data_IF_461254956423
#
_entry.id   IF_461254956423
#
_cell.length_a   1.000
_cell.length_b   1.000
_cell.length_c   1.000
_cell.angle_alpha   90.00
_cell.angle_beta   90.00
_cell.angle_gamma   90.00
#
_symmetry.space_group_name_H-M   'P 1'
#
loop_
_entity.id
_entity.type
_entity.pdbx_description
1 polymer ?
#
# COMPACT_ATOMS: atom_id res chain seq x y z
N UNK A 1 3.85 -35.30 -26.54
CA UNK A 1 3.55 -33.64 -26.09
C UNK A 1 2.57 -33.36 -26.31
N UNK A 2 1.40 -33.82 -25.37
CA UNK A 2 0.49 -32.99 -25.45
C UNK A 2 0.49 -31.19 -25.37
N UNK A 3 0.58 -31.67 -25.86
CA UNK A 3 0.60 -29.23 -25.52
C UNK A 3 -1.42 -29.21 -25.50
N UNK A 4 -1.19 -28.81 -23.77
CA UNK A 4 -2.28 -28.84 -23.19
C UNK A 4 -2.78 -27.40 -24.05
N UNK A 5 -3.12 -27.07 -24.89
CA UNK A 5 -4.09 -25.76 -25.65
C UNK A 5 -5.09 -25.66 -24.63
N UNK A 6 -5.03 -24.13 -23.86
CA UNK A 6 -5.78 -23.89 -23.18
C UNK A 6 -7.52 -23.60 -23.54
N UNK A 7 -8.45 -24.06 -23.15
CA UNK A 7 -9.69 -23.85 -23.71
C UNK A 7 -9.85 -22.90 -24.52
N UNK A 8 -9.90 -22.17 -25.23
CA UNK A 8 -10.32 -20.99 -26.07
C UNK A 8 -11.34 -20.26 -25.24
N UNK A 9 -11.77 -21.50 -25.03
CA UNK A 9 -13.47 -20.69 -24.52
C UNK A 9 -13.22 -20.06 -22.69
N UNK A 10 -12.20 -20.44 -22.18
CA UNK A 10 -11.52 -19.94 -20.49
C UNK A 10 -10.74 -18.56 -20.78
N UNK A 11 -9.72 -18.68 -21.83
CA UNK A 11 -9.55 -17.39 -21.94
C UNK A 11 -10.39 -16.24 -22.44
N UNK A 12 -11.63 -16.57 -23.47
CA UNK A 12 -12.41 -15.54 -23.74
C UNK A 12 -13.23 -15.24 -21.97
N UNK A 13 -13.43 -16.13 -21.63
CA UNK A 13 -14.56 -15.64 -20.19
C UNK A 13 -14.05 -14.82 -19.50
N UNK A 14 -12.74 -15.26 -19.26
CA UNK A 14 -11.62 -14.37 -18.05
C UNK A 14 -11.66 -12.88 -19.08
N UNK A 15 -11.42 -12.76 -19.97
CA UNK A 15 -11.34 -11.64 -21.02
C UNK A 15 -13.06 -10.57 -20.52
N UNK A 16 -14.14 -11.40 -20.95
CA UNK A 16 -15.54 -10.63 -20.29
C UNK A 16 -15.67 -10.54 -19.41
N UNK A 17 -15.15 -11.32 -18.21
CA UNK A 17 -15.16 -11.04 -16.85
C UNK A 17 -13.90 -9.68 -16.45
N UNK A 18 -13.54 -10.18 -16.91
CA UNK A 18 -12.31 -8.84 -16.66
C UNK A 18 -13.00 -7.35 -17.62
N UNK A 19 -13.24 -7.58 -18.31
CA UNK A 19 -14.00 -6.18 -19.23
C UNK A 19 -15.45 -5.89 -18.65
N UNK A 20 -16.10 -6.81 -18.21
CA UNK A 20 -17.07 -6.47 -17.42
C UNK A 20 -17.03 -5.86 -15.67
N UNK A 21 -15.70 -6.85 -15.27
CA UNK A 21 -15.25 -6.18 -14.02
C UNK A 21 -14.91 -4.29 -14.51
N UNK A 22 -14.10 -3.59 -15.06
CA UNK A 22 -13.59 -2.62 -15.33
C UNK A 22 -14.95 -1.48 -15.68
N UNK A 23 -15.61 -2.24 -16.93
CA UNK A 23 -17.05 -1.44 -16.93
C UNK A 23 -17.42 -1.26 -15.33
N UNK A 24 -18.08 -2.20 -14.76
CA UNK A 24 -18.02 -2.27 -13.30
C UNK A 24 -18.05 -1.44 -12.51
N UNK A 25 -16.45 -1.48 -12.71
CA UNK A 25 -15.63 -0.41 -11.89
C UNK A 25 -15.89 1.37 -11.70
N UNK A 26 -15.71 1.80 -13.37
CA UNK A 26 -16.29 2.91 -14.40
C UNK A 26 -17.44 3.47 -13.57
N UNK A 27 -18.83 2.26 -13.86
CA UNK A 27 -19.90 2.74 -13.63
C UNK A 27 -20.29 2.96 -12.30
N UNK A 28 -19.64 2.51 -11.28
CA UNK A 28 -19.86 2.30 -9.68
C UNK A 28 -18.96 3.75 -8.99
N UNK A 29 -17.69 4.09 -9.79
CA UNK A 29 -16.90 4.85 -9.05
C UNK A 29 -16.45 6.31 -9.86
N UNK A 30 -17.12 6.47 -11.49
CA UNK A 30 -16.57 7.69 -12.33
C UNK A 30 -17.85 8.83 -11.81
N UNK A 31 -16.87 9.66 -11.84
CA UNK A 31 -15.15 10.38 -12.23
C UNK A 31 -14.00 9.82 -11.14
N UNK A 32 -14.30 8.89 -9.63
CA UNK A 32 -13.22 9.03 -9.11
C UNK A 32 -13.50 9.49 -7.89
N UNK A 33 -12.89 9.32 -6.56
CA UNK A 33 -13.39 10.35 -4.97
C UNK A 33 -12.32 10.88 -5.06
N UNK A 34 -12.05 12.28 -4.82
CA UNK A 34 -10.78 13.58 -4.60
C UNK A 34 -10.89 13.41 -2.98
N UNK A 35 -9.79 12.52 -2.08
CA UNK A 35 -9.59 12.80 -1.07
C UNK A 35 -8.68 14.15 -0.24
N UNK A 36 -8.49 14.79 0.75
CA UNK A 36 -7.70 15.23 1.25
C UNK A 36 -6.41 15.12 0.49
N UNK A 37 -5.83 13.77 0.62
CA UNK A 37 -4.62 13.47 -0.08
C UNK A 37 -4.55 13.96 -1.40
N UNK A 38 -5.23 13.11 -2.14
CA UNK A 38 -5.45 13.73 -3.54
C UNK A 38 -5.71 15.21 -3.89
N UNK A 39 -6.27 15.87 -3.17
CA UNK A 39 -6.93 17.12 -3.16
C UNK A 39 -5.30 17.99 -3.49
N UNK A 40 -4.21 17.78 -2.08
CA UNK A 40 -3.11 18.29 -2.25
C UNK A 40 -2.18 17.75 -3.35
N UNK A 41 -2.29 16.51 -3.96
CA UNK A 41 -1.27 16.27 -5.15
C UNK A 41 -1.49 17.02 -6.40
N UNK A 42 -3.34 17.41 -6.38
CA UNK A 42 -3.92 17.95 -7.17
C UNK A 42 -3.55 19.33 -7.42
N UNK A 43 -3.65 20.10 -6.28
CA UNK A 43 -3.24 21.42 -6.09
C UNK A 43 -1.72 21.99 -6.08
N UNK A 44 -0.93 20.90 -5.35
CA UNK A 44 0.31 20.45 -6.15
C UNK A 44 1.10 20.54 -7.73
N UNK A 45 0.60 19.43 -7.99
CA UNK A 45 0.26 19.71 -9.61
C UNK A 45 -0.14 21.25 -10.67
N UNK A 46 -1.13 21.46 -10.13
CA UNK A 46 -1.44 22.95 -10.67
C UNK A 46 -0.64 23.86 -10.75
N UNK A 47 0.28 24.40 -9.54
CA UNK A 47 1.11 24.77 -9.49
C UNK A 47 2.62 24.47 -9.50
N UNK A 48 2.70 23.27 -10.33
CA UNK A 48 3.94 23.10 -10.80
C UNK A 48 5.16 23.16 -9.27
N UNK A 49 4.30 22.73 -8.00
CA UNK A 49 5.21 22.60 -6.89
C UNK A 49 5.52 20.85 -6.70
N UNK A 50 6.47 20.43 -6.26
CA UNK A 50 6.68 18.88 -5.98
C UNK A 50 7.54 19.09 -4.52
N UNK A 51 6.70 18.82 -3.65
CA UNK A 51 7.15 18.70 -1.74
C UNK A 51 7.27 17.19 -2.11
N UNK A 52 7.54 16.69 -0.23
CA UNK A 52 7.91 15.46 0.13
C UNK A 52 6.81 14.68 1.00
N UNK A 53 6.08 15.52 1.24
CA UNK A 53 5.29 15.45 1.99
C UNK A 53 3.98 14.52 1.55
N UNK A 54 3.54 14.52 0.18
CA UNK A 54 3.07 13.74 -0.89
C UNK A 54 3.92 13.05 -1.65
N UNK A 55 3.65 12.15 -2.91
CA UNK A 55 4.77 11.90 -3.86
C UNK A 55 5.02 12.87 -4.89
N UNK A 56 5.90 12.61 -5.21
CA UNK A 56 6.21 13.46 -6.35
C UNK A 56 5.84 12.82 -7.48
N UNK A 57 6.23 11.65 -7.55
CA UNK A 57 5.91 10.48 -8.60
C UNK A 57 4.65 10.73 -9.04
N UNK A 58 3.76 10.87 -8.29
CA UNK A 58 2.32 10.62 -8.54
C UNK A 58 1.91 12.31 -8.80
N UNK A 59 2.59 13.17 -8.99
CA UNK A 59 2.21 14.64 -9.19
C UNK A 59 2.28 14.56 -10.68
N UNK A 60 3.77 13.86 -10.80
CA UNK A 60 4.61 13.71 -12.48
C UNK A 60 3.18 12.58 -12.94
N UNK A 61 3.01 11.83 -12.60
CA UNK A 61 1.78 10.47 -13.10
C UNK A 61 0.84 11.12 -13.59
N UNK A 62 0.35 12.41 -12.84
CA UNK A 62 -0.87 12.66 -12.73
C UNK A 62 -0.96 13.81 -14.04
N UNK A 63 -0.17 14.73 -14.18
CA UNK A 63 0.14 15.61 -14.58
C UNK A 63 0.14 14.94 -16.43
N UNK A 64 0.99 14.27 -16.21
CA UNK A 64 1.21 13.34 -17.92
C UNK A 64 -0.61 12.85 -17.81
N UNK A 65 -1.07 12.23 -17.11
CA UNK A 65 -2.98 11.43 -17.74
C UNK A 65 -3.82 12.60 -17.80
N UNK A 66 -3.40 13.40 -16.83
CA UNK A 66 -4.45 14.72 -16.57
C UNK A 66 -5.55 15.44 -17.96
N UNK A 67 -4.70 15.25 -18.93
CA UNK A 67 -5.12 15.87 -20.58
C UNK A 67 -6.18 15.30 -20.85
N UNK A 68 -6.15 14.22 -20.24
CA UNK A 68 -7.12 12.61 -20.97
C UNK A 68 -8.00 13.10 -20.57
N UNK A 69 -8.44 13.23 -19.05
CA UNK A 69 -9.78 13.61 -18.32
C UNK A 69 -9.58 14.20 -17.16
N UNK A 70 -9.71 15.53 -17.28
CA UNK A 70 -9.17 16.77 -15.91
C UNK A 70 -9.72 16.01 -14.54
N UNK A 71 -8.90 16.34 -14.26
CA UNK A 71 -9.19 15.98 -12.06
C UNK A 71 -9.48 14.35 -11.88
N UNK A 72 -9.91 13.53 -11.34
CA UNK A 72 -9.77 12.32 -10.55
C UNK A 72 -10.22 11.65 -11.85
N UNK A 73 -10.85 11.91 -13.12
CA UNK A 73 -11.26 11.08 -14.14
C UNK A 73 -10.06 9.94 -14.69
N UNK A 74 -8.87 10.93 -14.96
CA UNK A 74 -7.66 10.23 -15.76
C UNK A 74 -7.12 9.42 -14.59
N UNK A 75 -7.25 9.65 -13.50
CA UNK A 75 -6.34 8.75 -12.51
C UNK A 75 -7.22 7.68 -12.42
N UNK A 76 -8.74 7.46 -12.15
CA UNK A 76 -9.13 6.68 -11.98
C UNK A 76 -9.00 5.57 -13.15
N UNK A 77 -9.46 6.09 -14.50
CA UNK A 77 -9.13 5.62 -15.55
C UNK A 77 -7.95 4.40 -16.06
N UNK A 78 -6.83 5.50 -15.29
CA UNK A 78 -5.75 4.05 -15.34
C UNK A 78 -5.37 2.93 -13.94
N UNK A 79 -6.01 3.61 -12.90
CA UNK A 79 -6.12 2.75 -11.85
C UNK A 79 -6.86 1.47 -12.03
N UNK A 80 -8.20 1.41 -12.64
CA UNK A 80 -8.78 0.72 -12.56
C UNK A 80 -8.41 -0.07 -14.03
N UNK A 81 -7.43 0.62 -15.02
CA UNK A 81 -7.17 -0.27 -16.35
C UNK A 81 -6.27 -0.86 -15.25
N UNK A 82 -4.63 -0.50 -14.70
CA UNK A 82 -3.88 -1.16 -14.26
C UNK A 82 -4.31 -2.31 -13.13
N UNK A 83 -5.43 -2.28 -12.65
CA UNK A 83 -6.05 -3.65 -11.66
C UNK A 83 -6.44 -4.24 -12.28
N UNK A 84 -7.68 -4.27 -13.23
CA UNK A 84 -8.04 -5.10 -14.15
C UNK A 84 -6.87 -6.17 -14.86
N UNK A 85 -6.19 -5.25 -15.37
CA UNK A 85 -5.00 -6.17 -16.24
C UNK A 85 -4.33 -6.97 -15.25
N UNK A 86 -3.73 -6.68 -13.98
CA UNK A 86 -3.10 -7.16 -13.17
C UNK A 86 -4.15 -8.54 -12.73
N UNK A 87 -5.02 -8.25 -12.33
CA UNK A 87 -5.98 -9.37 -12.27
C UNK A 87 -5.89 -10.50 -13.33
N UNK A 88 -6.24 -10.09 -14.33
CA UNK A 88 -7.02 -10.66 -15.81
C UNK A 88 -5.60 -11.59 -16.49
N UNK A 89 -4.03 -10.72 -16.21
CA UNK A 89 -2.80 -11.27 -16.27
C UNK A 89 -2.61 -12.65 -15.08
N UNK A 90 -2.66 -12.69 -14.17
CA UNK A 90 -2.89 -13.58 -13.20
C UNK A 90 -3.42 -14.53 -13.73
N UNK A 91 -5.09 -14.37 -13.74
CA UNK A 91 -6.19 -15.44 -14.38
C UNK A 91 -5.63 -16.01 -15.57
N UNK A 92 -5.28 -15.57 -16.79
CA UNK A 92 -4.96 -16.09 -17.87
C UNK A 92 -3.46 -16.97 -17.76
N UNK A 93 -2.57 -16.76 -16.85
CA UNK A 93 -1.72 -17.42 -16.29
C UNK A 93 -2.10 -18.65 -15.95
N UNK A 94 -2.83 -18.57 -14.75
CA UNK A 94 -3.16 -20.08 -13.76
C UNK A 94 -4.27 -20.98 -14.65
N UNK A 95 -5.04 -20.00 -15.89
CA UNK A 95 -6.18 -20.80 -16.99
C UNK A 95 -5.97 -21.91 -17.10
N UNK A 96 -4.31 -22.19 -17.37
CA UNK A 96 -3.22 -23.00 -18.12
C UNK A 96 -3.50 -24.72 -17.58
N UNK A 97 -3.30 -24.28 -16.22
CA UNK A 97 -3.22 -25.11 -15.42
C UNK A 97 -4.55 -25.71 -14.17
N UNK A 98 -4.95 -25.01 -14.43
CA UNK A 98 -6.38 -24.79 -13.35
C UNK A 98 -7.71 -23.79 -13.96
N UNK A 99 -8.30 -23.97 -15.18
CA UNK A 99 -8.97 -23.52 -15.94
C UNK A 99 -10.39 -22.31 -14.38
N UNK A 100 -10.56 -23.22 -13.64
CA UNK A 100 -11.52 -23.07 -12.62
C UNK A 100 -11.21 -22.05 -11.75
N UNK A 101 -9.86 -22.12 -10.88
CA UNK A 101 -9.34 -21.43 -9.99
C UNK A 101 -9.10 -19.83 -10.98
N UNK A 102 -8.57 -19.91 -12.11
CA UNK A 102 -7.91 -19.03 -13.06
C UNK A 102 -9.74 -18.20 -12.97
N UNK A 103 -11.12 -18.84 -12.86
CA UNK A 103 -12.28 -17.88 -12.94
C UNK A 103 -12.68 -17.21 -11.91
N UNK A 104 -11.74 -17.51 -10.51
CA UNK A 104 -11.68 -17.15 -9.32
C UNK A 104 -10.97 -15.96 -9.19
N UNK A 105 -10.49 -15.59 -10.01
CA UNK A 105 -9.96 -14.30 -9.86
C UNK A 105 -10.80 -13.21 -10.28
N UNK A 106 -11.15 -12.66 -11.35
CA UNK A 106 -12.22 -12.18 -11.69
C UNK A 106 -13.34 -11.49 -10.32
N UNK A 107 -14.04 -12.73 -9.64
CA UNK A 107 -14.48 -12.57 -8.68
C UNK A 107 -13.86 -12.21 -7.23
N UNK A 108 -12.59 -12.66 -7.25
CA UNK A 108 -11.95 -12.28 -6.21
C UNK A 108 -11.88 -10.71 -6.00
N UNK A 109 -11.58 -10.28 -7.38
CA UNK A 109 -11.10 -8.93 -7.78
C UNK A 109 -11.99 -7.93 -7.09
N UNK A 110 -13.55 -8.42 -7.52
CA UNK A 110 -14.91 -7.82 -7.02
C UNK A 110 -15.07 -8.47 -5.04
N UNK A 111 -13.61 -8.76 -4.67
CA UNK A 111 -14.76 -9.39 -2.89
C UNK A 111 -14.36 -7.26 -2.36
N UNK A 112 -15.14 -7.49 -1.54
CA UNK A 112 -14.97 -5.85 -1.07
C UNK A 112 -13.85 -5.55 -0.58
N UNK A 113 -13.02 -6.07 0.23
CA UNK A 113 -11.77 -5.62 0.73
C UNK A 113 -10.63 -5.36 -0.55
N UNK A 114 -11.18 -6.06 -1.49
CA UNK A 114 -10.09 -5.61 -2.87
C UNK A 114 -10.82 -4.30 -3.65
N UNK A 115 -12.24 -4.59 -3.72
CA UNK A 115 -12.49 -3.48 -4.89
C UNK A 115 -13.55 -2.34 -3.90
N UNK A 116 -13.69 -1.57 -2.62
CA UNK A 116 -13.86 -1.08 -2.12
C UNK A 116 -13.13 0.77 -2.20
N UNK A 117 -11.76 0.39 -2.66
CA UNK A 117 -10.74 1.27 -2.68
C UNK A 117 -10.17 1.41 -3.91
N UNK A 118 -10.68 0.49 -5.25
CA UNK A 118 -9.88 1.02 -6.14
C UNK A 118 -10.21 2.25 -7.18
N UNK A 119 -11.24 2.77 -6.87
CA UNK A 119 -11.94 3.89 -7.14
C UNK A 119 -11.59 5.73 -6.47
N UNK A 120 -10.94 5.32 -5.40
CA UNK A 120 -10.97 6.24 -4.14
C UNK A 120 -9.43 6.84 -4.63
N UNK A 121 -8.97 7.96 -4.75
CA UNK A 121 -7.60 8.52 -5.01
C UNK A 121 -6.57 8.21 -4.23
N UNK A 122 -5.78 7.50 -3.81
CA UNK A 122 -4.86 7.33 -2.82
C UNK A 122 -3.82 6.47 -3.74
N UNK A 123 -3.09 7.26 -3.59
CA UNK A 123 -0.93 6.23 -3.58
C UNK A 123 -0.76 5.04 -3.22
N UNK A 124 -1.73 4.82 -2.24
CA UNK A 124 -1.49 3.35 -1.53
C UNK A 124 -2.21 2.11 -2.38
N UNK A 125 -3.21 2.54 -2.79
CA UNK A 125 -4.27 2.03 -3.71
C UNK A 125 -2.90 1.98 -5.42
N UNK A 126 -2.88 2.34 -5.61
CA UNK A 126 -1.94 2.74 -6.95
C UNK A 126 -0.81 2.33 -7.25
N UNK A 127 -0.01 2.13 -5.82
CA UNK A 127 1.39 1.68 -5.68
C UNK A 127 0.98 0.21 -5.45
N UNK A 128 -0.27 -0.69 -4.72
CA UNK A 128 -0.43 -1.89 -4.86
C UNK A 128 -0.74 -2.43 -5.58
N UNK A 129 -1.48 -1.89 -6.69
CA UNK A 129 -1.82 -2.32 -8.21
C UNK A 129 -0.58 -2.34 -9.14
N UNK A 130 0.30 -1.66 -8.87
CA UNK A 130 1.70 -1.22 -9.82
C UNK A 130 2.29 -2.85 -9.29
N UNK A 131 2.81 -2.84 -7.86
CA UNK A 131 3.22 -4.06 -7.73
C UNK A 131 2.50 -5.30 -8.04
N UNK A 132 1.62 -5.46 -7.93
CA UNK A 132 0.61 -6.64 -8.35
C UNK A 132 1.11 -6.88 -9.95
N UNK A 133 0.84 -5.47 -10.54
CA UNK A 133 1.15 -5.43 -12.20
C UNK A 133 2.18 -6.77 -12.82
N UNK A 134 3.37 -5.64 -11.83
CA UNK A 134 4.76 -6.40 -12.06
C UNK A 134 5.10 -7.35 -11.89
N UNK A 135 4.51 -7.95 -10.76
CA UNK A 135 4.48 -9.57 -10.18
C UNK A 135 3.75 -10.58 -11.52
N UNK A 136 2.93 -9.98 -11.44
CA UNK A 136 1.56 -10.78 -12.67
C UNK A 136 2.27 -10.63 -13.67
N UNK A 137 2.91 -9.86 -14.55
CA UNK A 137 3.81 -9.71 -16.20
C UNK A 137 4.94 -10.88 -15.78
N UNK A 138 5.31 -10.71 -14.68
CA UNK A 138 6.58 -11.55 -14.46
C UNK A 138 5.97 -13.28 -13.81
N UNK A 139 5.26 -13.56 -13.95
CA UNK A 139 4.76 -14.74 -13.66
C UNK A 139 4.33 -15.17 -14.92
N UNK A 140 3.40 -14.85 -15.44
CA UNK A 140 3.38 -14.86 -17.04
C UNK A 140 4.24 -15.37 -17.87
N UNK A 141 5.39 -14.57 -18.25
CA UNK A 141 6.88 -14.89 -18.91
C UNK A 141 7.14 -15.93 -17.90
N UNK A 142 7.60 -16.29 -16.80
CA UNK A 142 8.21 -17.21 -15.90
C UNK A 142 7.78 -18.55 -16.51
N UNK A 143 6.05 -18.71 -16.47
CA UNK A 143 5.17 -19.99 -16.99
C UNK A 143 5.46 -20.19 -17.60
N UNK A 144 5.52 -19.06 -18.93
CA UNK A 144 5.27 -19.56 -20.61
C UNK A 144 7.05 -20.17 -20.83
N UNK A 145 7.79 -19.25 -20.25
CA UNK A 145 9.22 -19.67 -20.68
C UNK A 145 9.37 -19.00 -21.94
N UNK A 146 8.97 -17.59 -21.83
CA UNK A 146 8.85 -16.93 -22.93
C UNK A 146 10.82 -15.79 -23.67
N UNK A 147 10.87 -15.98 -24.62
CA UNK A 147 12.06 -15.39 -25.20
C UNK A 147 11.77 -13.67 -24.58
N UNK A 148 10.67 -12.90 -24.39
CA UNK A 148 10.67 -11.86 -23.49
C UNK A 148 11.24 -11.87 -22.24
N UNK A 149 11.83 -12.15 -21.02
CA UNK A 149 12.11 -12.40 -20.09
C UNK A 149 12.83 -10.93 -19.94
N UNK A 150 13.85 -10.56 -20.05
CA UNK A 150 14.26 -9.71 -19.80
C UNK A 150 13.69 -8.71 -20.01
N UNK A 151 12.71 -7.95 -21.08
CA UNK A 151 12.34 -6.93 -21.34
C UNK A 151 10.97 -6.86 -20.42
N UNK A 152 10.16 -7.65 -19.93
CA UNK A 152 9.08 -7.93 -19.25
C UNK A 152 9.83 -7.59 -17.67
N UNK A 153 11.23 -8.49 -16.89
CA UNK A 153 11.62 -7.80 -15.67
C UNK A 153 12.17 -7.02 -15.80
N UNK A 154 12.37 -5.77 -16.70
CA UNK A 154 13.04 -4.37 -16.49
C UNK A 154 11.38 -3.66 -16.21
N UNK A 155 10.35 -3.81 -17.59
CA UNK A 155 9.58 -3.11 -16.93
C UNK A 155 9.15 -3.78 -15.52
N UNK A 156 9.25 -4.79 -15.18
CA UNK A 156 8.41 -5.06 -13.47
C UNK A 156 9.23 -4.69 -12.86
N UNK A 157 10.89 -4.34 -13.05
CA UNK A 157 11.77 -3.76 -12.00
C UNK A 157 11.17 -1.98 -11.57
N UNK A 158 10.61 -1.56 -13.29
CA UNK A 158 10.17 0.43 -13.07
C UNK A 158 9.28 0.02 -12.54
N UNK A 159 7.95 -0.87 -12.31
CA UNK A 159 6.78 -0.71 -12.16
C UNK A 159 7.04 -0.95 -10.09
N UNK A 160 8.15 -1.73 -9.93
CA UNK A 160 8.59 -1.84 -8.09
C UNK A 160 8.89 -0.58 -8.00
N UNK A 161 9.93 0.33 -8.58
CA UNK A 161 10.49 1.41 -8.25
C UNK A 161 9.48 2.42 -8.42
N UNK A 162 8.54 2.69 -9.22
CA UNK A 162 7.20 3.57 -9.25
C UNK A 162 6.69 3.21 -8.24
N UNK A 163 6.78 1.99 -7.50
CA UNK A 163 5.64 1.79 -6.15
C UNK A 163 6.09 2.41 -4.98
N UNK A 164 7.88 2.25 -5.07
CA UNK A 164 8.15 2.79 -4.02
C UNK A 164 8.63 4.39 -4.06
N UNK A 165 8.34 4.88 -5.14
CA UNK A 165 8.45 6.36 -5.62
C UNK A 165 6.86 6.97 -5.34
N UNK A 166 5.66 5.98 -4.74
CA UNK A 166 4.63 6.42 -4.26
C UNK A 166 4.26 5.93 -2.54
N UNK A 167 5.18 5.13 -2.49
CA UNK A 167 5.04 5.04 -0.76
C UNK A 167 6.32 4.58 -0.47
N UNK A 168 7.26 5.15 0.07
CA UNK A 168 8.48 5.44 0.52
C UNK A 168 8.61 4.25 1.26
N UNK A 169 7.84 4.27 2.17
CA UNK A 169 7.67 3.12 3.24
C UNK A 169 7.69 1.62 3.01
N UNK A 170 7.27 1.51 1.29
CA UNK A 170 7.62 0.24 1.08
C UNK A 170 8.73 -0.17 0.76
N UNK A 171 10.19 0.71 1.31
CA UNK A 171 11.38 0.17 0.65
C UNK A 171 12.01 -0.72 0.91
N UNK A 172 11.68 -1.00 2.90
CA UNK A 172 11.73 -2.17 2.82
C UNK A 172 11.19 -3.50 2.30
N UNK A 173 9.94 -3.45 2.12
CA UNK A 173 9.18 -4.69 1.58
C UNK A 173 9.67 -4.98 -0.30
N UNK A 174 10.22 -4.05 -0.40
CA UNK A 174 10.53 -4.06 -2.33
C UNK A 174 11.77 -4.79 -2.66
N UNK A 175 12.95 -5.31 -1.90
CA UNK A 175 13.58 -5.92 -2.08
C UNK A 175 13.26 -7.63 -2.30
N UNK A 176 12.29 -8.04 -1.32
CA UNK A 176 11.99 -9.56 -1.70
C UNK A 176 10.90 -9.41 -2.89
N UNK A 177 10.23 -8.62 -3.37
CA UNK A 177 9.55 -8.39 -4.75
C UNK A 177 10.52 -8.30 -5.94
N UNK A 178 11.99 -7.61 -5.66
CA UNK A 178 12.69 -7.23 -6.64
C UNK A 178 13.50 -8.86 -7.08
N UNK A 179 14.07 -9.53 -5.67
CA UNK A 179 14.41 -10.98 -5.71
C UNK A 179 13.37 -11.51 -7.30
N UNK A 180 11.96 -11.86 -6.44
CA UNK A 180 11.12 -12.36 -7.32
C UNK A 180 11.81 -12.37 -8.74
N UNK A 181 11.39 -10.87 -9.09
CA UNK A 181 11.16 -10.45 -10.29
C UNK A 181 12.51 -10.68 -10.84
N UNK A 182 13.02 -10.74 -10.37
CA UNK A 182 15.07 -10.78 -11.16
C UNK A 182 14.90 -13.22 -10.94
N UNK A 183 14.22 -13.57 -10.62
CA UNK A 183 14.55 -15.26 -10.53
C UNK A 183 12.54 -15.92 -10.68
N UNK A 184 12.13 -15.32 -11.18
CA UNK A 184 10.62 -16.09 -11.46
C UNK A 184 10.55 -17.30 -11.26
N UNK A 185 11.10 -18.14 -11.59
CA UNK A 185 11.53 -19.27 -12.09
C UNK A 185 11.08 -20.55 -10.34
N UNK A 186 11.75 -20.02 -9.71
CA UNK A 186 12.58 -20.40 -8.43
C UNK A 186 12.64 -18.84 -7.47
N UNK A 187 12.32 -19.21 -5.97
CA UNK A 187 12.97 -18.52 -5.08
C UNK A 187 13.87 -18.27 -4.05
N UNK A 188 15.09 -17.87 -5.09
CA UNK A 188 16.32 -18.32 -4.26
C UNK A 188 16.15 -17.69 -3.13
N UNK A 189 15.75 -17.89 -1.48
CA UNK A 189 15.65 -16.77 -0.50
C UNK A 189 17.07 -16.58 -0.05
N UNK A 190 18.11 -17.53 0.00
CA UNK A 190 19.87 -17.09 0.45
C UNK A 190 20.09 -15.87 -0.44
N UNK A 191 19.93 -15.84 -1.93
CA UNK A 191 20.06 -14.84 -2.21
C UNK A 191 19.21 -13.16 -2.02
N UNK A 192 18.14 -13.60 -1.26
CA UNK A 192 17.01 -13.10 -1.10
C UNK A 192 17.71 -12.32 0.54
N UNK A 193 18.28 -12.87 1.24
CA UNK A 193 18.90 -12.50 2.77
C UNK A 193 20.00 -11.56 2.20
N UNK A 194 20.40 -11.87 1.16
CA UNK A 194 22.30 -11.32 0.88
C UNK A 194 22.11 -10.07 0.01
N UNK A 195 21.29 -9.92 -1.11
CA UNK A 195 20.77 -8.95 -1.71
C UNK A 195 19.79 -8.03 -1.00
N UNK A 196 18.77 -7.97 0.52
CA UNK A 196 18.34 -7.47 1.04
C UNK A 196 18.86 -5.77 1.22
N UNK A 197 19.66 -6.01 1.94
CA UNK A 197 20.50 -4.87 2.38
C UNK A 197 20.72 -3.47 1.38
N UNK A 198 21.38 -4.17 0.21
CA UNK A 198 21.90 -3.51 -0.99
C UNK A 198 21.14 -3.31 -2.00
N UNK A 199 19.97 -4.11 -2.31
CA UNK A 199 18.59 -3.60 -2.77
C UNK A 199 17.97 -2.02 -2.11
N UNK A 200 17.69 -2.09 -0.75
CA UNK A 200 16.96 -1.47 0.02
C UNK A 200 18.06 -0.25 -0.20
N UNK A 201 19.21 -0.29 0.04
CA UNK A 201 19.86 0.77 -0.16
C UNK A 201 20.13 1.45 -1.43
N UNK A 202 20.17 0.84 -2.65
CA UNK A 202 20.11 0.90 -3.92
C UNK A 202 18.40 1.83 -4.13
N UNK A 203 17.42 1.34 -3.62
CA UNK A 203 16.02 2.17 -3.74
C UNK A 203 16.02 3.13 -3.10
N UNK A 204 16.65 3.37 -1.64
CA UNK A 204 16.08 4.64 -1.09
C UNK A 204 17.36 5.71 -1.82
N UNK A 205 18.90 5.21 -2.57
CA UNK A 205 19.26 6.19 -3.36
C UNK A 205 18.40 6.81 -4.58
N UNK A 206 17.79 5.70 -4.90
CA UNK A 206 16.97 5.85 -6.05
C UNK A 206 15.92 6.99 -5.65
N UNK A 207 15.11 7.20 -4.97
CA UNK A 207 14.05 8.27 -4.19
C UNK A 207 14.73 9.63 -3.74
N UNK A 208 16.11 9.29 -3.38
CA UNK A 208 16.76 10.77 -2.78
C UNK A 208 17.38 11.21 -4.35
N UNK A 209 17.79 10.25 -5.35
CA UNK A 209 18.24 11.15 -6.71
C UNK A 209 16.55 11.72 -7.40
N UNK A 210 15.26 10.85 -7.44
CA UNK A 210 14.87 11.03 -7.71
C UNK A 210 13.82 12.56 -7.58
N UNK A 211 13.41 11.84 -6.43
CA UNK A 211 13.12 13.41 -5.65
C UNK A 211 13.36 14.73 -5.56
N UNK A 212 15.20 14.83 -5.09
CA UNK A 212 15.79 15.84 -4.96
C UNK A 212 16.41 16.36 -5.79
N UNK A 213 17.04 15.49 -6.66
CA UNK A 213 18.15 15.86 -8.06
C UNK A 213 17.73 16.25 -9.09
N UNK A 214 16.38 15.03 -9.60
CA UNK A 214 15.14 14.95 -10.76
C UNK A 214 14.67 16.39 -10.68
N UNK A 215 13.41 15.74 -9.72
CA UNK A 215 12.22 16.74 -9.77
C UNK A 215 12.44 17.68 -8.59
N UNK A 216 13.19 18.16 -7.89
CA UNK A 216 13.97 18.97 -6.77
C UNK A 216 13.30 19.53 -6.07
N UNK A 217 12.43 18.35 -5.40
CA UNK A 217 11.55 18.03 -4.61
C UNK A 217 11.81 19.18 -3.32
N UNK A 218 10.84 19.98 -2.69
CA UNK A 218 11.24 20.44 -1.43
C UNK A 218 10.99 20.06 0.04
N UNK A 219 11.77 19.86 0.69
CA UNK A 219 11.81 19.11 2.03
C UNK A 219 10.52 19.67 2.93
N UNK A 220 9.63 18.58 3.34
CA UNK A 220 8.39 19.36 4.34
C UNK A 220 8.49 18.09 5.64
N UNK A 221 9.76 17.39 5.60
CA UNK A 221 9.89 16.51 6.44
C UNK A 221 8.93 15.62 7.25
N UNK A 222 8.33 14.86 6.27
CA UNK A 222 7.45 13.64 6.00
C UNK A 222 7.33 12.81 7.12
N UNK A 223 8.69 12.70 7.96
CA UNK A 223 8.94 11.88 8.92
C UNK A 223 8.53 12.18 10.32
N UNK A 224 8.33 13.72 10.85
CA UNK A 224 8.28 14.22 11.44
C UNK A 224 6.73 13.73 12.24
N UNK A 225 5.93 13.45 11.62
CA UNK A 225 4.81 12.77 12.06
C UNK A 225 5.21 11.63 13.14
N UNK A 226 5.89 10.59 12.48
CA UNK A 226 6.29 9.57 13.39
C UNK A 226 7.16 9.87 14.70
N UNK A 227 8.09 10.98 14.48
CA UNK A 227 8.16 11.19 16.06
C UNK A 227 7.40 12.22 17.00
N UNK A 228 6.49 12.99 16.40
CA UNK A 228 5.04 13.53 17.08
C UNK A 228 4.49 12.51 17.76
N UNK A 229 3.97 11.46 17.60
CA UNK A 229 3.14 10.13 17.84
C UNK A 229 3.86 9.75 18.62
N UNK A 230 5.29 9.22 18.15
CA UNK A 230 6.12 8.49 18.93
C UNK A 230 6.07 9.15 20.40
N UNK A 231 6.74 10.94 20.47
CA UNK A 231 7.09 11.50 21.82
C UNK A 231 5.91 11.39 22.66
N UNK A 232 4.35 11.38 21.88
CA UNK A 232 3.12 11.40 22.28
C UNK A 232 2.65 10.03 23.28
N UNK A 233 2.96 9.18 22.63
CA UNK A 233 3.07 7.63 23.32
C UNK A 233 3.99 7.48 24.07
N UNK A 234 5.12 8.11 24.11
CA UNK A 234 6.28 7.87 25.09
C UNK A 234 5.75 8.78 26.11
N UNK A 235 5.27 10.03 26.37
CA UNK A 235 4.60 10.51 27.39
C UNK A 235 3.59 10.25 28.49
N UNK A 236 2.78 9.39 27.35
CA UNK A 236 1.77 8.67 27.87
C UNK A 236 1.90 7.41 28.45
N UNK A 237 3.30 6.55 28.22
CA UNK A 237 3.50 5.46 28.80
C UNK A 237 4.27 5.56 29.98
N UNK A 238 5.21 6.70 30.03
CA UNK A 238 6.12 7.26 31.05
C UNK A 238 5.94 8.01 31.85
N UNK A 239 4.23 8.70 31.84
CA UNK A 239 4.19 9.67 32.57
C UNK A 239 4.60 10.96 32.97
N UNK A 240 5.82 11.08 31.78
CA UNK A 240 6.69 12.33 31.77
C UNK A 240 6.57 12.94 30.09
N UNK A 241 6.04 14.44 30.38
CA UNK A 241 6.58 14.86 28.93
C UNK A 241 7.76 14.96 28.46
N UNK A 242 8.04 14.36 27.37
CA UNK A 242 9.49 14.10 26.28
C UNK A 242 9.42 15.13 24.87
N UNK A 243 8.47 15.54 24.97
CA UNK A 243 8.57 16.77 23.86
C UNK A 243 8.98 17.93 24.22
N UNK A 244 9.72 18.80 23.38
CA UNK A 244 10.98 19.26 23.22
C UNK A 244 10.16 20.98 23.81
N UNK A 245 10.75 22.10 24.18
CA UNK A 245 9.84 23.09 24.49
C UNK A 245 9.56 23.43 25.33
N UNK A 246 9.04 24.59 26.41
CA UNK A 246 8.18 24.39 27.76
C UNK A 246 6.88 24.71 27.93
N UNK A 247 6.55 23.64 28.68
CA UNK A 247 4.92 23.52 28.97
C UNK A 247 4.24 23.46 30.19
N UNK A 248 3.22 24.38 30.27
CA UNK A 248 2.14 24.50 31.11
C UNK A 248 2.04 22.96 32.11
N UNK A 249 1.91 23.34 33.29
CA UNK A 249 1.19 21.59 34.30
C UNK A 249 0.35 21.34 33.10
N UNK A 250 -0.66 22.45 33.15
CA UNK A 250 -1.83 21.03 32.77
C UNK A 250 -1.86 21.26 31.18
N UNK A 251 -1.10 21.55 30.15
CA UNK A 251 -0.53 20.74 29.31
C UNK A 251 0.26 19.96 28.94
N UNK A 252 1.05 19.76 30.19
CA UNK A 252 1.74 18.22 30.44
C UNK A 252 1.10 17.25 31.08
N UNK A 253 -0.34 17.64 31.98
CA UNK A 253 -0.96 16.70 32.07
C UNK A 253 -1.99 16.24 31.40
N UNK A 254 -2.14 17.25 30.14
CA UNK A 254 -3.23 16.56 28.85
C UNK A 254 -2.33 15.59 28.12
N UNK A 255 -0.71 15.87 27.55
CA UNK A 255 -0.09 15.16 27.14
C UNK A 255 0.10 13.75 27.33
N UNK A 256 0.59 13.93 28.85
CA UNK A 256 0.47 12.30 29.78
C UNK A 256 -0.56 11.52 29.71
N UNK A 257 -1.66 12.15 30.23
CA UNK A 257 -3.12 10.98 29.90
C UNK A 257 -4.05 11.08 29.54
N UNK A 258 -4.19 12.54 28.53
CA UNK A 258 -5.02 12.88 27.63
C UNK A 258 -4.92 12.85 26.38
N UNK A 259 -3.62 13.40 25.74
CA UNK A 259 -3.83 13.17 24.51
C UNK A 259 -3.39 11.97 23.59
N UNK A 260 -3.27 10.76 24.27
CA UNK A 260 -2.46 9.38 23.33
C UNK A 260 -3.62 8.71 23.17
N UNK A 261 -3.97 8.54 21.99
CA UNK A 261 -4.47 7.49 20.98
C UNK A 261 -4.07 6.78 20.22
N UNK A 262 -3.76 4.94 20.02
CA UNK A 262 -3.03 4.53 19.24
C UNK A 262 -3.41 4.25 18.20
N UNK A 263 -4.76 4.65 18.00
CA UNK A 263 -5.33 4.84 16.51
C UNK A 263 -4.59 5.57 15.09
N UNK A 264 -4.00 7.21 15.53
CA UNK A 264 -3.77 8.03 14.82
C UNK A 264 -3.49 9.23 15.64
N UNK A 265 -1.83 9.60 14.87
CA UNK A 265 -0.91 10.66 15.08
C UNK A 265 -2.46 12.45 14.71
N UNK A 266 -3.05 12.08 14.09
CA UNK A 266 -4.16 13.25 14.17
C UNK A 266 -4.97 13.80 15.25
N UNK A 267 -4.70 13.34 16.36
CA UNK A 267 -4.99 13.80 17.74
C UNK A 267 -4.60 15.08 17.72
N UNK A 268 -3.08 14.99 17.34
CA UNK A 268 -2.14 16.21 17.47
C UNK A 268 -2.08 17.37 16.99
N UNK A 269 -2.91 17.61 15.70
CA UNK A 269 -2.72 18.53 15.12
C UNK A 269 -4.33 18.96 14.30
N UNK A 270 -5.12 17.90 14.62
CA UNK A 270 -7.03 18.25 14.30
C UNK A 270 -7.96 18.22 15.12
N UNK A 271 -7.87 17.58 16.06
CA UNK A 271 -8.13 17.32 17.15
C UNK A 271 -8.31 18.06 18.65
N UNK A 272 -9.51 18.90 19.26
CA UNK A 272 -9.19 19.36 20.35
C UNK A 272 -9.10 17.88 21.42
N UNK A 273 -8.99 17.70 22.57
CA UNK A 273 -8.24 18.95 23.15
C UNK A 273 -6.67 19.33 22.93
N UNK A 274 -6.05 18.55 21.84
CA UNK A 274 -4.98 18.33 21.79
C UNK A 274 -3.72 18.91 20.85
N UNK A 275 -4.90 19.68 19.90
CA UNK A 275 -4.50 20.63 18.66
C UNK A 275 -2.97 21.62 19.24
N UNK A 276 -3.05 21.79 20.20
CA UNK A 276 -2.58 22.82 20.85
C UNK A 276 -0.77 22.29 20.90
N UNK A 277 -0.52 21.27 20.90
CA UNK A 277 0.82 20.37 20.75
C UNK A 277 1.35 20.50 19.31
N UNK A 278 0.69 20.21 18.81
CA UNK A 278 1.50 20.97 17.08
C UNK A 278 1.51 22.84 17.01
N UNK A 279 0.28 23.26 17.58
CA UNK A 279 0.55 24.99 17.57
C UNK A 279 1.73 25.56 18.31
N UNK A 280 1.74 24.44 19.46
CA UNK A 280 3.45 24.40 20.36
C UNK A 280 4.14 24.67 19.69
N UNK A 281 4.58 23.29 18.97
CA UNK A 281 5.70 22.73 18.01
C UNK A 281 6.08 23.96 16.91
N UNK A 282 5.01 24.51 15.77
CA UNK A 282 4.97 25.12 15.11
C UNK A 282 5.61 26.44 15.43
N UNK A 283 5.04 26.71 16.58
CA UNK A 283 4.92 28.43 16.99
C UNK A 283 6.63 28.70 17.73
N UNK A 284 7.16 27.59 18.28
CA UNK A 284 8.38 27.40 18.84
C UNK A 284 9.35 26.95 17.56
N UNK A 285 9.05 27.06 16.33
CA UNK A 285 9.77 26.39 15.31
C UNK A 285 10.95 24.79 15.48
N UNK A 286 9.85 24.38 16.34
CA UNK A 286 10.30 22.75 16.86
C UNK A 286 9.77 21.60 16.03
N UNK A 287 9.04 22.04 15.55
CA UNK A 287 8.48 21.07 14.20
C UNK A 287 9.71 21.56 12.81
N UNK A 288 9.64 20.52 11.98
CA UNK A 288 10.72 20.61 11.33
C UNK A 288 11.92 21.33 11.30
N UNK A 289 12.88 20.63 12.61
CA UNK A 289 14.13 21.10 13.09
C UNK A 289 14.75 20.06 13.60
N UNK A 290 16.15 19.96 14.00
CA UNK A 290 17.02 18.90 14.94
C UNK A 290 16.21 18.36 15.86
N UNK A 291 16.04 19.95 16.53
CA UNK A 291 15.66 19.90 18.29
C UNK A 291 14.52 18.51 18.46
N UNK A 292 13.00 18.51 17.56
CA UNK A 292 12.31 17.44 17.27
C UNK A 292 12.72 16.21 17.27
N UNK A 293 13.90 15.92 16.31
CA UNK A 293 14.45 14.31 16.25
C UNK A 293 15.63 14.13 17.67
N UNK A 294 16.07 15.33 17.47
CA UNK A 294 16.91 14.64 19.41
C UNK A 294 16.10 14.53 20.09
N UNK A 295 14.94 15.02 20.58
CA UNK A 295 14.29 14.63 21.48
C UNK A 295 13.55 13.94 21.09
N UNK A 296 13.59 13.19 20.24
CA UNK A 296 12.61 11.79 19.85
C UNK A 296 13.67 10.65 20.15
N UNK A 297 14.96 10.62 19.82
CA UNK A 297 15.84 10.25 20.24
C UNK A 297 16.06 9.42 21.13
N UNK A 298 16.53 11.04 21.91
CA UNK A 298 16.77 10.88 23.72
C UNK A 298 15.16 10.10 24.40
N UNK A 299 14.25 10.38 23.87
CA UNK A 299 13.29 9.76 24.72
C UNK A 299 13.07 8.54 24.39
N UNK A 300 13.67 7.82 23.24
CA UNK A 300 13.60 5.88 22.71
C UNK A 300 14.47 5.69 23.99
N UNK A 301 15.78 6.58 24.18
CA UNK A 301 16.64 5.97 24.99
C UNK A 301 16.56 5.94 26.29
N UNK A 302 15.95 7.06 26.56
CA UNK A 302 16.01 7.14 27.91
C UNK A 302 14.02 6.04 28.76
N UNK A 303 13.53 6.20 27.74
CA UNK A 303 12.13 5.64 28.04
C UNK A 303 11.80 4.07 27.29
N UNK A 304 12.78 2.96 26.82
CA UNK A 304 12.55 2.39 25.94
C UNK A 304 11.40 1.17 25.82
N UNK A 305 11.16 1.06 27.15
CA UNK A 305 9.81 0.06 27.49
C UNK A 305 8.69 0.66 27.09
N UNK A 306 8.34 2.58 27.32
CA UNK A 306 7.32 3.56 27.05
C UNK A 306 7.03 2.97 25.17
N UNK A 307 8.24 3.78 24.65
CA UNK A 307 8.37 3.26 23.22
C UNK A 307 7.95 1.86 22.91
N UNK A 308 8.30 0.55 23.48
CA UNK A 308 7.85 -0.27 22.93
C UNK A 308 6.32 -0.93 23.31
N UNK A 309 5.67 -0.24 24.35
CA UNK A 309 4.46 -0.62 24.68
C UNK A 309 3.90 0.90 23.55
N UNK A 310 4.02 1.75 23.06
CA UNK A 310 3.14 2.72 22.25
C UNK A 310 3.26 1.73 21.59
N UNK A 311 4.64 1.31 20.67
CA UNK A 311 4.44 0.72 18.90
C UNK A 311 3.73 -0.88 19.24
N UNK A 312 4.24 -1.49 20.24
CA UNK A 312 2.75 -2.64 20.37
C UNK A 312 1.54 -2.15 20.48
N UNK A 313 0.92 -1.69 21.68
CA UNK A 313 -0.05 -1.00 21.28
C UNK A 313 -0.51 -0.23 19.95
N UNK A 314 0.00 0.46 18.73
CA UNK A 314 -0.36 0.73 17.71
C UNK A 314 -0.29 -0.43 17.02
N UNK A 315 0.31 -0.85 16.80
CA UNK A 315 0.23 -2.33 16.06
C UNK A 315 -0.93 -3.20 16.46
N UNK A 316 -1.24 -3.69 17.47
CA UNK A 316 -2.07 -4.42 17.54
C UNK A 316 -3.62 -3.68 17.42
N UNK A 317 -3.63 -2.18 17.23
CA UNK A 317 -4.21 -1.40 17.15
C UNK A 317 -4.65 -1.81 15.46
N UNK A 318 -3.73 -1.57 14.75
CA UNK A 318 -3.86 -1.75 13.13
C UNK A 318 -3.95 -3.53 13.05
N UNK A 319 -3.78 -4.02 13.43
CA UNK A 319 -3.81 -5.58 13.03
C UNK A 319 -5.53 -5.70 13.35
N UNK A 320 -6.06 -5.09 14.77
CA UNK A 320 -7.44 -5.82 14.70
C UNK A 320 -7.84 -5.30 15.16
N UNK A 321 -8.04 -3.62 14.82
CA UNK A 321 -8.92 -2.29 14.36
C UNK A 321 -10.04 -2.46 13.46
N UNK A 322 -10.74 -2.04 13.29
CA UNK A 322 -11.31 -1.58 11.64
C UNK A 322 -11.79 -0.07 11.23
N UNK A 323 -10.52 0.76 11.26
CA UNK A 323 -10.67 1.86 11.51
C UNK A 323 -10.24 2.61 10.72
N UNK A 324 -11.09 1.87 9.15
CA UNK A 324 -11.22 2.69 8.05
C UNK A 324 -12.79 2.89 7.78
N UNK A 325 -12.93 4.04 7.46
CA UNK A 325 -14.60 4.18 6.70
C UNK A 325 -14.04 4.25 4.89
N UNK A 326 -14.63 3.99 4.46
CA UNK A 326 -14.50 4.20 2.59
C UNK A 326 -15.24 5.55 2.71
N UNK A 327 -14.57 6.24 2.21
CA UNK A 327 -14.30 7.93 1.53
C UNK A 327 -15.30 7.92 0.69
N UNK A 328 -16.35 8.52 0.78
CA UNK A 328 -17.52 8.81 -0.58
C UNK A 328 -17.69 10.14 -0.52
N UNK A 329 -16.84 10.93 0.13
CA UNK A 329 -16.93 12.66 0.42
C UNK A 329 -16.26 12.82 -0.82
N UNK A 330 -16.49 14.36 -1.76
CA UNK A 330 -15.54 14.80 -3.02
C UNK A 330 -15.09 16.14 -2.08
N UNK A 331 -13.77 17.22 -2.60
CA UNK A 331 -13.62 17.63 -2.22
C UNK A 331 -13.41 18.92 -3.05
N UNK A 332 -14.13 20.23 -2.92
CA UNK A 332 -13.83 21.31 -4.12
C UNK A 332 -12.76 22.01 -4.06
N UNK A 333 -12.47 23.26 -4.60
CA UNK A 333 -11.33 23.23 -4.80
C UNK A 333 -10.67 24.35 -3.56
N UNK A 334 -11.59 24.70 -2.99
CA UNK A 334 -11.53 25.18 -1.71
C UNK A 334 -11.38 24.39 -0.78
N UNK A 335 -11.51 22.81 -0.52
CA UNK A 335 -11.13 21.87 0.50
C UNK A 335 -12.54 21.90 1.25
N UNK A 336 -13.41 22.12 0.82
CA UNK A 336 -14.82 22.00 1.18
C UNK A 336 -15.61 20.51 0.79
N UNK A 337 -16.05 20.05 1.78
CA UNK A 337 -16.84 18.90 1.47
C UNK A 337 -17.77 18.94 0.89
N UNK A 338 -17.86 18.12 -0.30
CA UNK A 338 -19.01 18.05 -1.64
C UNK A 338 -19.59 16.76 -1.17
N UNK A 339 -20.71 16.62 -1.09
CA UNK A 339 -21.48 15.26 -0.90
C UNK A 339 -21.61 14.55 -2.46
N UNK A 340 -20.75 13.39 -2.92
CA UNK A 340 -21.16 12.92 -3.80
C UNK A 340 -22.48 12.20 -4.15
N UNK A 341 -23.43 12.80 -4.68
CA UNK A 341 -24.50 11.99 -5.61
C UNK A 341 -24.30 11.19 -6.07
N UNK A 342 -24.16 10.12 -6.02
CA UNK A 342 -23.66 8.70 -6.44
C UNK A 342 -24.47 7.25 -6.02
N UNK A 343 -25.64 7.03 -6.03
CA UNK A 343 -26.35 5.90 -4.87
C UNK A 343 -25.46 4.63 -5.29
N UNK A 344 -24.67 4.72 -6.46
CA UNK A 344 -24.05 3.13 -6.72
C UNK A 344 -22.99 3.33 -5.73
N UNK A 345 -22.45 3.70 -5.60
CA UNK A 345 -21.25 4.57 -4.20
C UNK A 345 -21.69 4.52 -3.19
N UNK A 346 -23.01 4.76 -2.77
CA UNK A 346 -23.51 4.87 -1.81
C UNK A 346 -24.05 3.27 -1.47
N UNK A 347 -24.36 2.55 -1.99
CA UNK A 347 -24.59 1.21 -2.08
C UNK A 347 -23.65 0.26 -1.82
N UNK A 348 -22.18 1.06 -2.10
CA UNK A 348 -21.11 -0.04 -2.12
C UNK A 348 -20.58 0.41 -0.48
N UNK A 349 -20.63 1.91 -0.32
CA UNK A 349 -20.30 1.82 1.04
C UNK A 349 -21.43 1.79 2.41
N UNK A 350 -22.69 1.30 1.79
CA UNK A 350 -23.68 0.58 2.98
C UNK A 350 -23.45 -1.16 3.10
N UNK A 351 -23.06 -1.59 1.94
CA UNK A 351 -21.98 -2.59 1.76
C UNK A 351 -20.57 -3.20 2.65
N UNK A 352 -19.92 -2.12 2.77
CA UNK A 352 -18.75 -1.68 3.10
C UNK A 352 -18.73 -1.69 4.66
N UNK A 353 -19.78 -0.58 5.41
CA UNK A 353 -20.16 -0.87 6.57
C UNK A 353 -20.63 -1.80 7.21
N UNK A 354 -21.46 -2.49 6.57
CA UNK A 354 -21.87 -3.57 7.04
C UNK A 354 -20.83 -4.82 7.35
N UNK A 355 -19.95 -4.55 6.73
CA UNK A 355 -18.87 -6.09 6.45
C UNK A 355 -17.94 -5.59 7.64
N UNK A 356 -17.41 -4.21 7.60
CA UNK A 356 -16.41 -3.86 8.05
C UNK A 356 -16.19 -4.09 9.49
N UNK A 357 -17.04 -4.48 10.56
CA UNK A 357 -16.96 -5.37 11.55
C UNK A 357 -16.35 -6.46 11.43
N UNK A 358 -16.45 -7.10 10.45
CA UNK A 358 -16.04 -8.60 10.33
C UNK A 358 -14.42 -8.93 9.74
N UNK A 359 -14.06 -10.02 9.83
CA UNK A 359 -12.28 -10.21 9.76
C UNK A 359 -11.90 -9.77 8.65
N UNK A 360 -12.59 -9.69 7.24
CA UNK A 360 -12.40 -8.80 6.09
C UNK A 360 -11.54 -7.54 5.77
N UNK A 361 -11.80 -6.44 6.86
CA UNK A 361 -11.16 -5.48 7.07
C UNK A 361 -10.71 -5.40 8.70
N UNK A 362 -9.96 -6.27 8.98
CA UNK A 362 -8.96 -6.45 9.68
C UNK A 362 -7.52 -6.84 8.92
N UNK A 363 -6.71 -5.99 9.49
CA UNK A 363 -5.59 -5.66 8.57
C UNK A 363 -4.48 -7.35 9.29
N UNK A 364 -4.53 -7.71 10.60
CA UNK A 364 -4.28 -9.28 10.80
C UNK A 364 -4.82 -9.80 10.30
N UNK A 365 -6.27 -10.18 9.49
CA UNK A 365 -6.41 -11.31 8.72
C UNK A 365 -5.32 -11.24 7.67
N UNK A 366 -5.32 -10.68 6.68
CA UNK A 366 -4.52 -10.38 5.31
C UNK A 366 -3.11 -10.64 5.96
N UNK A 367 -2.50 -10.11 6.84
CA UNK A 367 -1.47 -10.65 7.33
C UNK A 367 -0.67 -12.44 7.89
N UNK A 368 -1.90 -12.78 8.26
CA UNK A 368 -2.56 -14.37 8.76
C UNK A 368 -2.64 -14.83 7.33
N UNK A 369 -3.10 -15.13 6.28
CA UNK A 369 -3.49 -15.09 5.18
C UNK A 369 -2.33 -15.14 4.57
N UNK A 370 -1.25 -13.82 4.04
CA UNK A 370 0.04 -14.10 3.04
C UNK A 370 0.86 -14.98 3.87
N UNK A 371 0.86 -14.96 5.51
CA UNK A 371 2.06 -15.72 6.45
C UNK A 371 1.46 -17.47 5.91
N UNK A 372 0.28 -17.72 5.86
CA UNK A 372 -0.25 -19.33 5.32
C UNK A 372 0.16 -19.18 4.08
N UNK A 373 -0.03 -18.62 3.08
CA UNK A 373 0.09 -18.57 1.78
C UNK A 373 2.12 -18.67 1.70
N UNK A 374 2.67 -18.11 2.15
CA UNK A 374 3.91 -18.17 1.92
C UNK A 374 4.22 -19.77 2.89
N UNK A 375 3.99 -20.07 3.85
CA UNK A 375 3.97 -21.37 4.36
C UNK A 375 3.80 -22.95 3.39
N UNK A 376 2.69 -22.65 2.41
CA UNK A 376 2.99 -23.82 1.31
C UNK A 376 3.64 -23.06 0.05
N UNK A 377 3.46 -22.13 0.00
CA UNK A 377 4.33 -21.45 -1.15
C UNK A 377 6.13 -21.92 -0.82
N UNK A 378 6.57 -22.22 0.46
CA UNK A 378 7.73 -22.59 0.28
C UNK A 378 7.67 -23.67 0.11
N UNK A 379 6.99 -24.65 -0.03
CA UNK A 379 7.00 -26.01 -0.60
C UNK A 379 7.27 -26.55 -1.83
N UNK A 380 6.86 -25.00 -2.73
CA UNK A 380 7.29 -25.03 -3.80
C UNK A 380 7.52 -23.55 -4.55
N UNK A 381 8.38 -23.04 -3.45
CA UNK A 381 9.65 -22.44 -3.79
C UNK A 381 10.45 -22.76 -5.03
N UNK A 382 10.68 -23.65 -5.84
CA UNK A 382 11.25 -24.12 -7.29
C UNK A 382 10.27 -24.35 -8.32
N UNK A 383 9.26 -23.49 -8.51
CA UNK A 383 8.17 -23.37 -9.30
C UNK A 383 7.53 -21.77 -9.45
N UNK A 384 7.24 -21.77 -10.83
CA UNK A 384 6.90 -19.62 -11.39
C UNK A 384 5.40 -19.99 -9.84
N UNK A 385 4.81 -20.75 -10.07
CA UNK A 385 3.89 -20.44 -9.11
C UNK A 385 4.27 -20.46 -7.54
N UNK A 386 5.48 -21.39 -6.94
CA UNK A 386 4.97 -20.77 -5.60
C UNK A 386 6.43 -19.74 -5.13
N UNK A 387 7.03 -19.30 -6.19
CA UNK A 387 8.34 -18.10 -6.38
C UNK A 387 7.04 -16.77 -6.46
N UNK A 388 6.18 -17.04 -7.23
CA UNK A 388 5.44 -15.36 -7.31
C UNK A 388 4.59 -15.73 -5.45
N UNK A 389 3.91 -16.50 -5.78
CA UNK A 389 3.04 -16.35 -4.07
C UNK A 389 4.75 -16.02 -2.82
N UNK A 390 5.68 -16.61 -3.06
CA UNK A 390 6.67 -15.84 -2.27
C UNK A 390 7.15 -14.77 -2.16
N UNK A 391 7.41 -14.37 -3.20
CA UNK A 391 7.44 -13.11 -3.41
C UNK A 391 6.49 -11.62 -3.25
N UNK A 392 5.12 -12.20 -3.80
CA UNK A 392 4.19 -11.14 -3.18
C UNK A 392 3.71 -11.11 -1.40
N UNK A 393 3.50 -12.26 -1.27
CA UNK A 393 2.82 -12.49 -0.30
C UNK A 393 3.99 -12.16 0.98
N UNK A 394 5.21 -12.51 0.90
CA UNK A 394 6.51 -12.15 1.41
C UNK A 394 6.59 -10.71 1.61
N UNK A 395 6.64 -9.87 0.56
CA UNK A 395 6.81 -8.64 0.42
C UNK A 395 5.30 -7.69 0.96
N UNK A 396 4.03 -8.48 1.26
CA UNK A 396 3.00 -8.04 1.67
C UNK A 396 3.55 -7.77 3.22
N UNK A 397 3.75 -8.91 3.60
CA UNK A 397 4.46 -9.35 5.27
C UNK A 397 4.82 -8.33 5.74
N UNK A 398 6.45 -8.28 5.04
CA UNK A 398 7.43 -7.31 5.13
C UNK A 398 6.75 -5.70 5.19
N UNK A 399 5.74 -5.30 4.76
CA UNK A 399 4.94 -3.93 4.19
C UNK A 399 4.77 -4.22 5.51
N UNK A 400 3.63 -4.51 5.94
CA UNK A 400 2.75 -4.40 6.97
C UNK A 400 3.86 -4.79 8.16
N UNK A 401 4.65 -4.97 8.49
CA UNK A 401 5.67 -4.83 9.69
C UNK A 401 6.73 -3.95 10.22
N UNK A 402 6.81 -3.04 8.46
CA UNK A 402 7.18 -2.17 8.82
C UNK A 402 6.45 -0.87 9.82
N UNK A 403 5.17 -0.94 9.52
CA UNK A 403 4.36 0.07 10.34
C UNK A 403 4.50 -0.14 11.64
N UNK A 404 4.82 -1.40 11.93
CA UNK A 404 5.47 -1.00 13.70
C UNK A 404 6.73 -0.37 13.98
N UNK A 405 7.10 0.61 13.30
CA UNK A 405 8.06 1.26 13.39
C UNK A 405 7.87 2.60 12.56
N UNK A 406 7.34 2.52 12.05
CA UNK A 406 6.58 4.04 10.74
C UNK A 406 5.40 4.43 11.02
N UNK A 407 4.78 3.19 11.39
CA UNK A 407 2.84 3.96 11.18
C UNK A 407 2.43 4.78 11.64
N UNK A 408 1.65 5.90 11.73
CA UNK A 408 1.21 7.04 11.83
C UNK A 408 -0.24 6.74 12.20
N UNK A 409 -1.05 6.13 11.60
CA UNK A 409 -2.40 5.54 11.86
C UNK A 409 -2.55 4.54 11.41
N UNK A 410 -3.94 3.78 11.39
CA UNK A 410 -4.36 2.16 11.67
C UNK A 410 -5.27 2.22 10.68
N UNK A 411 -5.04 2.86 9.59
CA UNK A 411 -6.47 2.97 8.68
C UNK A 411 -6.19 1.39 7.56
N UNK A 412 -7.09 1.00 7.07
CA UNK A 412 -7.08 -0.24 6.84
C UNK A 412 -6.48 -0.48 5.40
N UNK A 413 -6.71 0.52 4.63
CA UNK A 413 -5.46 1.18 3.51
C UNK A 413 -4.23 0.64 3.01
N UNK A 414 -4.15 0.73 4.66
CA UNK A 414 -2.42 0.61 4.73
C UNK A 414 -2.44 -0.98 4.35
N UNK A 415 -3.06 -1.63 4.48
CA UNK A 415 -2.79 -3.20 3.68
C UNK A 415 -3.50 -3.95 2.87
N UNK A 416 -3.35 -2.86 1.69
CA UNK A 416 -4.72 -3.04 0.56
C UNK A 416 -2.83 -3.72 -0.18
N UNK A 417 -1.71 -3.70 0.15
CA UNK A 417 -1.18 -4.67 -1.02
C UNK A 417 -1.32 -5.90 -0.57
N UNK A 418 -1.76 -6.68 1.23
CA UNK A 418 -1.55 -7.37 1.59
C UNK A 418 -2.91 -8.28 1.04
N UNK A 419 -3.74 -7.48 1.36
CA UNK A 419 -5.21 -8.02 0.49
C UNK A 419 -4.92 -8.48 -1.23
N UNK A 420 -4.12 -7.99 -1.94
CA UNK A 420 -3.84 -8.00 -2.96
C UNK A 420 -2.89 -9.09 -3.65
N UNK A 421 -1.89 -9.00 -2.72
CA UNK A 421 -1.27 -10.30 -2.54
C UNK A 421 -1.55 -11.91 -1.92
N UNK A 422 -2.68 -11.23 -1.10
CA UNK A 422 -2.98 -12.56 0.02
C UNK A 422 -3.83 -13.31 -1.03
N UNK A 423 -4.99 -12.78 -1.63
CA UNK A 423 -6.03 -13.45 -2.76
C UNK A 423 -4.83 -13.62 -3.93
N UNK A 424 -4.22 -13.34 -4.82
CA UNK A 424 -3.57 -13.46 -5.95
C UNK A 424 -2.59 -14.73 -5.75
N UNK A 425 -1.93 -14.56 -4.05
CA UNK A 425 -0.99 -15.69 -3.75
C UNK A 425 -1.72 -17.30 -3.39
N UNK A 426 -2.68 -16.73 -3.16
CA UNK A 426 -3.74 -18.12 -2.46
C UNK A 426 -3.94 -19.02 -3.82
N UNK A 427 -4.63 -18.06 -4.97
CA UNK A 427 -4.80 -18.51 -6.24
C UNK A 427 -3.61 -19.31 -6.54
N UNK A 428 -2.31 -19.05 -7.00
CA UNK A 428 -1.22 -19.30 -7.37
C UNK A 428 -0.66 -20.37 -6.59
N UNK A 429 -0.56 -20.54 -5.21
CA UNK A 429 -0.23 -21.65 -4.94
C UNK A 429 -1.35 -22.80 -4.75
N UNK A 430 -2.74 -22.80 -4.95
CA UNK A 430 -3.65 -23.76 -5.25
C UNK A 430 -3.10 -24.45 -6.36
N UNK A 431 -2.72 -23.81 -7.44
CA UNK A 431 -3.42 -24.65 -8.98
C UNK A 431 -2.48 -25.65 -9.28
N UNK A 432 -2.98 -26.75 -10.01
CA UNK A 432 -2.14 -28.40 -9.91
C UNK A 432 -0.91 -27.38 -10.17
N UNK A 433 -0.43 -29.43 -9.59
CA UNK A 433 1.20 -29.43 -9.74
C UNK A 433 1.52 -29.47 -11.46
N UNK A 434 2.35 -29.71 -12.27
CA UNK A 434 2.73 -30.13 -13.11
C UNK A 434 2.82 -31.62 -12.38
N UNK A 435 2.53 -32.58 -13.10
CA UNK A 435 2.91 -34.32 -13.32
C UNK A 435 4.29 -33.95 -14.25
N UNK A 436 4.95 -34.74 -13.32
CA UNK A 436 6.70 -35.28 -13.82
C UNK A 436 6.42 -35.84 -15.14
N UNK A 437 6.72 -35.28 -16.00
CA UNK A 437 6.79 -36.30 -17.53
C UNK A 437 6.72 -37.84 -16.85
N UNK A 438 5.87 -38.83 -17.26
CA UNK A 438 5.79 -39.77 -16.86
C UNK A 438 7.06 -40.66 -17.83
N UNK A 439 7.75 -41.61 -16.83
CA UNK A 439 9.10 -41.96 -17.61
C UNK A 439 8.80 -42.90 -18.41
#
# INVERSE_FOLDING_TARGET
MRVWSEPKWTALLIAAMTAAGFTLTLYVFYPGVMTFDALYIYKDMAKGFFGDWQSPAMIVLWSLVDPIAPGTGSILLLTVTLYWLAFGVVALTIARRSPWLALMLPLLALSPPAFVFVGIIWRDVLFAIAWLLAAAFVFAVADRGWKLRVPVQTIGIGLLAFGVLLRPNALAAAPILAVYILWPAHFPWKRAAILYVPAALGLFGLVQVVYYDVLGATRQYPLHPIMVFDLGGISNFARANVFPGSWTADETALITHGCYQPIAWDIYWTQQPCLFVMEHLEREKLFASPALTDAWKRAIVSYPTAYLQHRATFMWTFLTGANLTMWTRDLDDTSKIIFVDNPRLMALKALHDGLKPTPLFRAGTWLLLNAAVCLFAWRRRNTPAGAFALGVCGSAIVYMMTFFAVGVATDFRYAYWAVLAGLTGAIAVAQRRDEPPSC
#
